data_IF_843561522008
#
_entry.id   IF_843561522008
#
_cell.length_a   1.000
_cell.length_b   1.000
_cell.length_c   1.000
_cell.angle_alpha   90.00
_cell.angle_beta   90.00
_cell.angle_gamma   90.00
#
_symmetry.space_group_name_H-M   'P 1'
#
loop_
_entity.id
_entity.type
_entity.pdbx_description
1 polymer ?
#
# COMPACT_ATOMS: atom_id res chain seq x y z
N UNK A 1 32.14 -26.07 -5.65
CA UNK A 1 33.35 -26.71 -6.54
C UNK A 1 33.10 -26.78 -7.75
N UNK A 2 33.53 -26.10 -8.85
CA UNK A 2 33.33 -26.03 -10.54
C UNK A 2 32.00 -25.65 -11.16
N UNK A 3 32.37 -24.51 -11.75
CA UNK A 3 32.42 -23.84 -12.99
C UNK A 3 32.03 -24.41 -13.85
N UNK A 4 30.97 -24.16 -15.19
CA UNK A 4 31.16 -24.42 -16.88
C UNK A 4 30.25 -23.40 -17.33
N UNK A 5 30.30 -22.15 -17.27
CA UNK A 5 30.64 -21.68 -18.75
C UNK A 5 29.59 -22.52 -20.04
N UNK A 6 29.01 -21.61 -20.51
CA UNK A 6 28.46 -21.91 -21.74
C UNK A 6 27.90 -20.88 -23.17
N UNK A 7 28.37 -19.92 -23.27
CA UNK A 7 28.64 -18.97 -24.27
C UNK A 7 27.49 -18.93 -25.58
N UNK A 8 26.92 -18.18 -25.50
CA UNK A 8 26.00 -18.00 -26.78
C UNK A 8 26.44 -16.63 -27.48
N UNK A 9 26.81 -16.90 -28.57
CA UNK A 9 27.60 -15.59 -29.55
C UNK A 9 26.29 -15.13 -30.32
N UNK A 10 26.22 -13.85 -30.16
CA UNK A 10 25.05 -13.06 -31.40
C UNK A 10 25.21 -13.35 -32.57
N UNK A 11 24.35 -14.11 -33.58
CA UNK A 11 24.25 -14.32 -34.45
C UNK A 11 23.96 -12.97 -35.34
N UNK A 12 24.52 -12.38 -35.91
CA UNK A 12 24.30 -11.61 -36.99
C UNK A 12 23.41 -11.71 -37.91
N UNK A 13 21.79 -11.48 -37.93
CA UNK A 13 20.99 -11.67 -39.03
C UNK A 13 21.23 -10.25 -39.81
N UNK A 14 22.00 -9.98 -40.98
CA UNK A 14 22.06 -8.65 -41.68
C UNK A 14 20.65 -8.85 -42.50
N UNK A 15 19.80 -7.74 -42.21
CA UNK A 15 18.93 -7.09 -42.98
C UNK A 15 19.28 -5.73 -43.64
N UNK A 16 19.45 -6.27 -45.00
CA UNK A 16 19.78 -5.11 -45.81
C UNK A 16 18.81 -4.30 -46.06
N UNK A 17 18.82 -2.74 -46.30
CA UNK A 17 17.77 -2.02 -46.45
C UNK A 17 17.47 -0.89 -45.85
N UNK A 18 17.23 -1.38 -44.43
CA UNK A 18 16.74 -0.67 -43.39
C UNK A 18 18.01 0.16 -42.30
N UNK A 19 19.19 -0.24 -42.42
CA UNK A 19 20.77 -0.76 -41.11
C UNK A 19 21.09 1.22 -41.18
N UNK A 20 21.43 1.41 -42.58
CA UNK A 20 21.74 2.91 -42.56
C UNK A 20 20.75 3.56 -41.85
N UNK A 21 19.80 3.92 -42.05
CA UNK A 21 18.61 5.16 -41.05
C UNK A 21 17.79 4.27 -40.28
N UNK A 22 18.26 2.76 -39.64
CA UNK A 22 18.46 2.86 -38.02
C UNK A 22 19.76 3.13 -37.47
N UNK A 23 20.81 3.11 -37.93
CA UNK A 23 22.24 3.32 -37.52
C UNK A 23 22.01 5.02 -37.21
N UNK A 24 21.56 5.78 -38.40
CA UNK A 24 21.08 7.26 -38.35
C UNK A 24 20.34 7.95 -37.21
N UNK A 25 19.59 7.18 -36.88
CA UNK A 25 18.57 7.36 -35.81
C UNK A 25 19.17 7.45 -34.75
N UNK A 26 19.94 6.27 -34.15
CA UNK A 26 20.54 5.77 -33.21
C UNK A 26 21.87 6.82 -32.98
N UNK A 27 22.79 7.22 -34.19
CA UNK A 27 23.64 7.82 -33.80
C UNK A 27 22.99 9.56 -33.78
N UNK A 28 21.78 9.67 -33.84
CA UNK A 28 21.46 11.43 -33.76
C UNK A 28 21.05 10.84 -31.97
N UNK A 29 20.19 10.08 -31.79
CA UNK A 29 19.25 9.99 -30.64
C UNK A 29 20.40 9.60 -29.48
N UNK A 30 21.56 9.45 -29.69
CA UNK A 30 23.16 9.09 -28.96
C UNK A 30 23.69 10.39 -28.68
N UNK A 31 23.61 11.40 -29.89
CA UNK A 31 24.42 12.58 -29.55
C UNK A 31 23.28 14.00 -29.47
N UNK A 32 22.53 13.21 -29.25
CA UNK A 32 21.11 14.43 -28.81
C UNK A 32 20.77 13.96 -27.39
N UNK A 33 20.74 14.60 -26.24
CA UNK A 33 19.99 14.41 -25.37
C UNK A 33 18.42 14.63 -25.87
N UNK A 34 17.59 13.71 -25.49
CA UNK A 34 16.47 13.72 -25.44
C UNK A 34 15.73 13.86 -24.36
N UNK A 35 16.18 15.36 -23.80
CA UNK A 35 15.43 16.04 -22.65
C UNK A 35 14.06 16.07 -22.95
N UNK A 36 13.07 14.48 -22.34
CA UNK A 36 11.88 14.36 -21.81
C UNK A 36 11.46 15.21 -20.59
N UNK A 37 10.95 16.55 -20.60
CA UNK A 37 11.01 17.03 -19.38
C UNK A 37 9.09 17.14 -19.14
N UNK A 38 8.95 16.19 -18.26
CA UNK A 38 7.70 15.96 -18.14
C UNK A 38 7.49 17.03 -16.50
N UNK A 39 6.57 17.75 -16.29
CA UNK A 39 6.34 18.55 -15.55
C UNK A 39 5.26 18.00 -14.97
N UNK A 40 5.01 17.81 -13.71
CA UNK A 40 3.42 18.23 -13.14
C UNK A 40 3.14 18.76 -13.25
N UNK A 41 2.23 19.34 -14.56
CA UNK A 41 1.07 20.59 -14.50
C UNK A 41 -0.20 20.90 -13.40
N UNK A 42 -0.75 21.82 -12.75
CA UNK A 42 -0.90 21.88 -11.70
C UNK A 42 -1.97 23.05 -11.90
N UNK A 43 -3.27 22.69 -11.70
CA UNK A 43 -4.80 23.57 -12.58
C UNK A 43 -4.98 24.24 -11.74
N UNK A 44 -4.82 23.84 -10.39
CA UNK A 44 -5.19 24.35 -9.17
C UNK A 44 -4.14 26.16 -8.61
N UNK A 45 -4.89 27.06 -8.27
CA UNK A 45 -3.80 28.42 -7.59
C UNK A 45 -3.27 27.95 -6.31
N UNK A 46 -4.08 27.23 -5.32
CA UNK A 46 -4.06 26.99 -4.25
C UNK A 46 -3.33 25.60 -3.89
N UNK A 47 -2.37 24.90 -3.10
CA UNK A 47 -1.79 24.11 -2.32
C UNK A 47 -2.86 23.61 -1.91
N UNK A 48 -2.70 22.07 -2.31
CA UNK A 48 -3.02 21.02 -1.16
C UNK A 48 -2.69 19.72 -0.87
N UNK A 49 -2.57 19.90 0.24
CA UNK A 49 -1.88 18.36 1.09
C UNK A 49 -2.15 17.37 -0.35
N UNK A 50 -1.10 16.16 -0.52
CA UNK A 50 -1.75 15.27 -1.39
C UNK A 50 -2.16 14.02 -0.22
N UNK A 51 -3.06 12.95 -0.81
CA UNK A 51 -3.59 12.49 -0.09
C UNK A 51 -2.35 11.37 0.12
N UNK A 52 -2.21 11.21 1.60
CA UNK A 52 -1.50 9.98 2.10
C UNK A 52 -1.59 8.83 2.45
N UNK A 53 -1.30 7.31 2.55
CA UNK A 53 -1.92 6.24 3.30
C UNK A 53 -2.05 6.45 4.98
N UNK A 54 -3.22 6.69 5.27
CA UNK A 54 -3.15 6.64 6.94
C UNK A 54 -3.24 5.27 6.78
N UNK A 55 -2.37 4.87 7.99
CA UNK A 55 -2.25 3.28 8.53
C UNK A 55 -3.12 3.64 9.45
N UNK A 56 -3.45 2.38 10.04
CA UNK A 56 -4.16 1.88 11.65
C UNK A 56 -2.96 1.97 12.42
N UNK A 57 -3.52 2.40 14.05
CA UNK A 57 -2.38 2.23 15.20
C UNK A 57 -2.54 0.84 15.43
N UNK A 58 -0.94 0.66 15.45
CA UNK A 58 -0.22 -1.22 15.87
C UNK A 58 0.61 -0.89 16.73
N UNK A 59 0.26 -1.04 17.58
CA UNK A 59 1.26 -0.99 18.99
C UNK A 59 2.30 -1.83 18.57
N UNK A 60 3.43 -1.75 19.54
CA UNK A 60 4.32 -2.78 19.08
C UNK A 60 4.17 -3.61 20.57
N UNK A 61 3.39 -3.64 21.39
CA UNK A 61 3.39 -3.96 23.10
C UNK A 61 1.82 -3.76 23.33
N UNK A 62 1.48 -4.41 24.20
CA UNK A 62 -0.07 -4.66 25.01
C UNK A 62 0.10 -3.09 25.26
N UNK A 63 -1.02 -2.38 25.32
CA UNK A 63 -1.41 -1.22 26.32
C UNK A 63 -1.77 -1.21 27.57
N UNK A 64 -2.15 -2.26 28.19
CA UNK A 64 -2.39 -2.85 29.43
C UNK A 64 -1.57 -4.09 29.59
N UNK A 65 -0.86 -4.26 30.78
CA UNK A 65 -0.30 -5.75 30.70
C UNK A 65 -0.79 -6.72 31.72
N UNK A 66 -2.23 -6.62 32.42
CA UNK A 66 -3.79 -7.05 32.97
C UNK A 66 -4.76 -7.01 32.22
N UNK A 67 -5.64 -7.83 32.23
CA UNK A 67 -6.51 -7.92 31.48
C UNK A 67 -7.96 -7.76 32.52
N UNK A 68 -9.12 -6.60 31.72
CA UNK A 68 -9.77 -5.98 32.67
C UNK A 68 -10.94 -7.39 33.15
N UNK A 69 -10.82 -7.75 34.27
CA UNK A 69 -12.40 -8.12 35.02
C UNK A 69 -13.87 -7.77 34.23
N UNK A 70 -14.58 -8.67 33.81
CA UNK A 70 -15.94 -7.97 33.51
C UNK A 70 -16.25 -7.37 34.61
N UNK A 71 -17.39 -6.05 34.32
CA UNK A 71 -17.75 -5.29 35.70
C UNK A 71 -19.15 -5.22 35.97
N UNK A 72 -19.88 -6.65 34.46
CA UNK A 72 -21.50 -6.86 34.85
C UNK A 72 -21.59 -8.26 35.80
N UNK A 73 -21.28 -8.34 36.73
CA UNK A 73 -21.04 -9.92 37.60
C UNK A 73 -22.88 -10.08 38.10
N UNK A 74 -23.12 -10.67 37.94
CA UNK A 74 -24.26 -11.62 38.61
C UNK A 74 -25.20 -10.73 39.02
N UNK A 75 -25.05 -10.23 40.27
CA UNK A 75 -24.60 -9.44 41.41
C UNK A 75 -25.48 -8.36 40.88
N UNK A 76 -24.64 -7.35 39.96
CA UNK A 76 -25.13 -6.20 39.38
C UNK A 76 -26.61 -6.20 38.20
N UNK A 77 -26.42 -7.45 37.72
CA UNK A 77 -27.74 -8.03 36.65
C UNK A 77 -28.84 -7.65 37.75
N UNK A 78 -28.86 -8.91 38.43
CA UNK A 78 -30.26 -8.92 39.63
C UNK A 78 -29.76 -7.92 40.84
N UNK A 79 -30.52 -6.91 40.54
CA UNK A 79 -30.59 -5.92 41.77
C UNK A 79 -30.69 -5.89 42.81
N UNK A 80 -32.53 -6.24 42.79
CA UNK A 80 -33.24 -6.41 44.19
C UNK A 80 -34.56 -7.02 43.46
N UNK A 81 -34.97 -7.62 44.53
CA UNK A 81 -36.62 -8.14 43.85
C UNK A 81 -37.58 -7.11 43.67
N UNK A 82 -38.38 -7.11 42.72
CA UNK A 82 -39.52 -5.81 43.41
C UNK A 82 -40.84 -6.60 43.82
N UNK A 83 -40.90 -5.59 45.66
CA UNK A 83 -41.95 -5.70 46.49
C UNK A 83 -43.26 -5.27 45.80
N UNK A 84 -43.48 -4.67 44.75
CA UNK A 84 -45.15 -3.82 44.08
C UNK A 84 -46.01 -4.87 43.85
N UNK A 85 -47.24 -4.20 44.67
CA UNK A 85 -48.64 -5.48 44.73
C UNK A 85 -48.71 -5.65 43.00
N UNK A 86 -48.17 -4.83 42.22
CA UNK A 86 -48.26 -5.42 40.35
C UNK A 86 -47.38 -6.38 40.03
N UNK A 87 -46.53 -6.30 40.54
CA UNK A 87 -45.40 -7.21 40.26
C UNK A 87 -45.62 -8.63 40.73
N UNK A 88 -45.89 -8.78 41.97
CA UNK A 88 -46.91 -10.13 42.52
C UNK A 88 -48.03 -10.53 42.19
N UNK A 89 -49.13 -9.67 41.55
CA UNK A 89 -50.26 -9.77 41.10
C UNK A 89 -50.28 -10.15 39.37
N UNK A 90 -49.41 -10.18 38.96
CA UNK A 90 -49.44 -10.32 37.27
C UNK A 90 -49.28 -11.67 37.50
N UNK A 91 -50.34 -12.49 36.74
CA UNK A 91 -50.45 -13.74 36.05
C UNK A 91 -50.49 -13.63 35.00
#
# INVERSE_FOLDING_TARGET
VTTAAEAMAPKVAKSEGGGSKKADKVAKAVKSSVSRKVKKVRTNVRFFRPKTLIKARNPKYARKSTETMYKLDKYRIIQCPVTTESAMCSR
#
